data_IF_564185765297
#
_entry.id   IF_564185765297
#
_cell.length_a   1.000
_cell.length_b   1.000
_cell.length_c   1.000
_cell.angle_alpha   90.00
_cell.angle_beta   90.00
_cell.angle_gamma   90.00
#
_symmetry.space_group_name_H-M   'P 1'
#
loop_
_entity.id
_entity.type
_entity.pdbx_description
1 polymer ?
#
# COMPACT_ATOMS: atom_id res chain seq x y z
N UNK A 1 7.97 6.92 3.08
CA UNK A 1 9.07 7.77 2.89
C UNK A 1 9.37 8.71 3.12
N UNK A 2 8.99 9.81 4.20
CA UNK A 2 9.12 10.31 4.81
C UNK A 2 10.25 10.54 6.41
N UNK A 3 9.99 9.33 6.51
CA UNK A 3 10.79 8.73 7.95
C UNK A 3 12.12 7.91 7.90
N UNK A 4 12.50 7.84 6.88
CA UNK A 4 13.73 6.88 6.62
C UNK A 4 14.85 7.28 5.90
N UNK A 5 14.50 8.74 4.71
CA UNK A 5 15.25 9.31 4.15
C UNK A 5 15.98 10.61 4.65
N UNK A 6 16.73 10.78 3.69
CA UNK A 6 18.17 11.85 4.22
C UNK A 6 17.15 13.24 3.49
N UNK A 7 17.77 14.37 4.31
CA UNK A 7 17.08 15.20 3.98
C UNK A 7 17.67 15.55 1.78
N UNK A 8 18.75 15.16 1.53
CA UNK A 8 18.84 15.43 -0.04
C UNK A 8 17.39 13.95 -0.63
N UNK A 9 17.43 12.61 -0.25
CA UNK A 9 16.43 11.67 -0.56
C UNK A 9 15.15 12.52 -0.48
N UNK A 10 14.63 13.37 0.11
CA UNK A 10 13.43 14.10 0.42
C UNK A 10 13.66 15.34 -0.57
N UNK A 11 14.72 16.15 -0.62
CA UNK A 11 14.54 17.25 -1.66
C UNK A 11 14.26 16.50 -3.43
N UNK A 12 15.40 15.34 -3.31
CA UNK A 12 14.96 14.64 -4.86
C UNK A 12 13.93 14.28 -5.11
N UNK A 13 12.97 13.66 -4.10
CA UNK A 13 12.03 12.83 -4.19
C UNK A 13 10.90 13.56 -4.48
N UNK A 14 11.10 15.43 -3.86
CA UNK A 14 10.40 16.57 -4.26
C UNK A 14 10.53 17.33 -5.73
N UNK A 15 11.48 17.09 -6.09
CA UNK A 15 12.17 17.42 -7.49
C UNK A 15 11.73 16.64 -8.61
N UNK A 16 11.23 15.40 -8.43
CA UNK A 16 10.71 14.36 -8.86
C UNK A 16 9.56 14.32 -9.07
N UNK A 17 8.89 14.74 -8.02
CA UNK A 17 7.43 15.21 -8.10
C UNK A 17 6.91 16.00 -8.60
N UNK A 18 7.57 17.56 -8.65
CA UNK A 18 7.33 18.44 -9.05
C UNK A 18 7.76 18.22 -10.71
N UNK A 19 8.68 17.78 -11.51
CA UNK A 19 8.64 17.52 -12.94
C UNK A 19 7.34 16.42 -13.30
N UNK A 20 7.07 15.62 -12.51
CA UNK A 20 5.68 14.49 -12.75
C UNK A 20 4.34 15.54 -12.77
N UNK A 21 4.05 16.46 -11.66
CA UNK A 21 3.42 17.07 -11.85
C UNK A 21 3.23 18.20 -13.40
N UNK A 22 4.37 18.59 -14.21
CA UNK A 22 4.36 19.34 -15.14
C UNK A 22 3.79 18.64 -16.62
N UNK A 23 3.74 17.19 -16.59
CA UNK A 23 3.52 16.48 -17.42
C UNK A 23 2.42 16.60 -18.02
N UNK A 24 1.92 16.91 -18.93
CA UNK A 24 0.43 16.53 -19.02
C UNK A 24 0.76 15.18 -19.40
N UNK A 25 -0.90 14.77 -18.31
CA UNK A 25 -1.71 13.36 -18.48
C UNK A 25 -0.94 12.54 -17.75
N UNK A 26 -1.93 11.73 -16.96
CA UNK A 26 -1.32 10.60 -15.64
C UNK A 26 -0.73 10.01 -15.56
N UNK A 27 0.28 10.41 -14.62
CA UNK A 27 1.70 9.87 -14.35
C UNK A 27 1.48 8.29 -14.76
N UNK A 28 2.79 7.52 -15.61
CA UNK A 28 2.68 6.23 -15.62
C UNK A 28 2.92 5.63 -14.53
N UNK A 29 3.04 5.70 -13.34
CA UNK A 29 3.75 4.81 -12.48
C UNK A 29 1.97 4.85 -12.12
N UNK A 30 1.06 6.21 -11.77
CA UNK A 30 -0.33 5.99 -10.81
C UNK A 30 -1.13 4.83 -12.01
N UNK A 31 -1.25 5.06 -13.37
CA UNK A 31 -1.66 4.43 -14.03
C UNK A 31 -1.58 2.75 -14.34
N UNK A 32 0.16 2.60 -14.14
CA UNK A 32 -0.12 1.06 -13.80
C UNK A 32 -0.29 0.54 -12.42
N UNK A 33 -0.33 1.50 -11.59
CA UNK A 33 -0.62 0.98 -10.37
C UNK A 33 -2.37 0.77 -9.83
N UNK A 34 -3.16 1.40 -10.86
CA UNK A 34 -4.22 1.58 -10.94
C UNK A 34 -4.30 0.27 -11.73
N UNK A 35 -4.00 0.41 -12.54
CA UNK A 35 -4.27 -0.91 -13.11
C UNK A 35 -4.25 -2.49 -12.68
N UNK A 36 -3.33 -2.72 -11.82
CA UNK A 36 -2.96 -3.61 -11.00
C UNK A 36 -3.94 -3.93 -9.94
N UNK A 37 -4.35 -2.43 -9.40
CA UNK A 37 -5.21 -2.56 -8.03
C UNK A 37 -6.49 -2.96 -8.71
N UNK A 38 -6.81 -3.18 -10.05
CA UNK A 38 -8.23 -3.48 -10.88
C UNK A 38 -7.91 -5.55 -11.04
N UNK A 39 -6.96 -5.68 -11.59
CA UNK A 39 -6.51 -6.77 -11.53
C UNK A 39 -6.19 -7.72 -10.13
N UNK A 40 -5.86 -7.44 -9.63
CA UNK A 40 -6.34 -7.26 -8.00
C UNK A 40 -7.02 -8.20 -7.67
N UNK A 41 -8.07 -7.08 -7.58
CA UNK A 41 -9.61 -7.18 -7.30
C UNK A 41 -10.30 -8.10 -7.86
N UNK A 42 -9.80 -8.33 -9.27
CA UNK A 42 -10.58 -9.65 -10.05
C UNK A 42 -10.14 -10.65 -9.11
N UNK A 43 -8.86 -11.03 -9.28
CA UNK A 43 -8.38 -12.23 -8.65
C UNK A 43 -9.26 -12.16 -7.08
N UNK A 44 -9.79 -11.56 -6.12
CA UNK A 44 -10.11 -11.26 -4.84
C UNK A 44 -11.93 -11.89 -5.30
N UNK A 45 -12.04 -11.34 -6.20
CA UNK A 45 -13.03 -11.94 -6.62
C UNK A 45 -13.75 -13.01 -7.32
N UNK A 46 -12.34 -14.09 -7.56
CA UNK A 46 -12.25 -15.41 -8.31
C UNK A 46 -12.15 -15.62 -9.30
N UNK A 47 -11.82 -13.98 -10.46
CA UNK A 47 -11.78 -14.47 -11.67
C UNK A 47 -10.22 -14.94 -11.64
N UNK A 48 -9.97 -15.45 -12.92
CA UNK A 48 -8.91 -16.26 -13.18
C UNK A 48 -7.42 -14.79 -13.72
N UNK A 49 -6.32 -15.58 -13.49
CA UNK A 49 -5.20 -14.79 -13.67
C UNK A 49 -5.09 -14.09 -15.36
N UNK A 50 -5.78 -14.81 -15.91
CA UNK A 50 -6.24 -14.39 -17.62
C UNK A 50 -6.80 -13.42 -18.01
N UNK A 51 -8.47 -13.37 -16.98
CA UNK A 51 -9.05 -12.36 -16.81
C UNK A 51 -9.05 -11.08 -16.15
N UNK A 52 -7.79 -11.33 -15.06
CA UNK A 52 -7.05 -9.77 -14.67
C UNK A 52 -6.24 -9.51 -15.51
N UNK A 53 -5.53 -10.22 -16.31
CA UNK A 53 -4.63 -9.41 -17.73
C UNK A 53 -5.27 -8.56 -18.50
N UNK A 54 -7.21 -8.57 -18.79
CA UNK A 54 -7.06 -7.84 -19.34
C UNK A 54 -7.39 -6.30 -18.78
N UNK A 55 -7.09 -6.03 -17.48
CA UNK A 55 -7.02 -4.50 -16.85
C UNK A 55 -5.62 -3.88 -17.50
N UNK A 56 -4.75 -4.86 -18.31
CA UNK A 56 -3.64 -4.38 -18.23
C UNK A 56 -2.85 -4.34 -20.33
N UNK A 57 -4.10 -4.77 -21.17
CA UNK A 57 -4.36 -4.71 -22.40
C UNK A 57 -3.45 -3.74 -22.78
N UNK A 58 -3.99 -2.48 -22.32
CA UNK A 58 -3.44 -1.02 -23.06
C UNK A 58 -1.64 -0.79 -22.96
N UNK A 59 -1.53 -1.57 -21.83
CA UNK A 59 0.19 -1.40 -21.46
C UNK A 59 1.08 -1.63 -22.70
N UNK A 60 2.70 -1.02 -22.71
CA UNK A 60 2.90 -1.24 -23.61
C UNK A 60 3.89 -2.51 -23.69
N UNK A 61 3.84 -3.17 -24.43
CA UNK A 61 4.33 -4.45 -24.50
C UNK A 61 5.62 -4.96 -23.61
N UNK A 62 6.41 -3.84 -23.38
CA UNK A 62 7.64 -4.09 -22.43
C UNK A 62 6.97 -4.18 -20.88
N UNK A 63 6.01 -3.43 -20.65
CA UNK A 63 5.70 -3.40 -19.11
C UNK A 63 4.18 -4.53 -18.79
N UNK A 64 3.64 -5.50 -20.37
CA UNK A 64 2.61 -6.14 -19.93
C UNK A 64 3.16 -8.01 -19.72
N UNK A 65 4.37 -8.36 -19.83
CA UNK A 65 4.92 -9.21 -19.16
C UNK A 65 5.04 -9.12 -17.69
N UNK A 66 5.75 -7.88 -17.40
CA UNK A 66 6.09 -7.38 -15.99
C UNK A 66 4.41 -6.74 -15.24
N UNK A 67 3.69 -6.83 -15.75
CA UNK A 67 2.29 -6.41 -15.30
C UNK A 67 1.49 -7.74 -14.66
N UNK A 68 1.91 -8.67 -15.74
CA UNK A 68 0.56 -10.25 -15.80
C UNK A 68 2.16 -10.70 -14.51
N UNK A 69 3.34 -10.75 -14.66
CA UNK A 69 3.82 -11.28 -13.17
C UNK A 69 3.26 -10.39 -11.98
N UNK A 70 3.03 -9.61 -11.72
CA UNK A 70 2.68 -9.10 -10.49
C UNK A 70 1.24 -9.63 -10.31
N UNK A 71 0.28 -9.66 -11.23
CA UNK A 71 -0.81 -10.18 -10.95
C UNK A 71 -0.98 -11.95 -10.58
N UNK A 72 0.28 -12.75 -11.33
CA UNK A 72 0.22 -13.56 -10.72
C UNK A 72 0.93 -13.87 -9.47
N UNK A 73 1.87 -12.91 -9.33
CA UNK A 73 2.47 -13.34 -7.73
C UNK A 73 1.45 -12.75 -6.44
N UNK A 74 0.29 -11.63 -7.15
CA UNK A 74 -0.70 -11.78 -6.13
C UNK A 74 -1.41 -12.46 -5.73
N UNK A 75 -2.06 -13.25 -7.11
CA UNK A 75 -2.67 -14.82 -6.96
C UNK A 75 -2.19 -15.71 -6.16
N UNK A 76 -0.90 -15.72 -6.20
CA UNK A 76 0.05 -16.75 -5.16
C UNK A 76 -0.29 -16.39 -3.70
N UNK A 77 -0.21 -15.27 -3.41
CA UNK A 77 -0.13 -14.19 -1.79
C UNK A 77 -1.57 -14.75 -1.52
N UNK A 78 -2.95 -14.62 -2.67
CA UNK A 78 -3.99 -14.69 -2.46
C UNK A 78 -4.18 -16.28 -1.49
N UNK A 79 -3.66 -17.00 -2.36
CA UNK A 79 -3.40 -18.70 -2.17
C UNK A 79 -2.79 -19.18 -1.19
N UNK A 80 -1.63 -18.75 -0.88
CA UNK A 80 -0.93 -18.72 0.52
C UNK A 80 -1.51 -17.89 1.97
N UNK A 81 -2.30 -17.04 1.80
CA UNK A 81 -2.99 -16.96 3.08
C UNK A 81 -4.34 -16.84 3.37
N UNK A 82 -4.57 -18.49 3.42
CA UNK A 82 -6.31 -19.00 3.64
C UNK A 82 -7.04 -18.43 4.80
N UNK A 83 -5.74 -17.88 6.13
CA UNK A 83 -6.51 -17.34 6.98
C UNK A 83 -6.95 -15.86 6.68
N UNK A 84 -6.87 -15.48 5.37
CA UNK A 84 -7.59 -14.20 4.80
C UNK A 84 -8.83 -14.18 4.21
N UNK A 85 -9.73 -13.37 4.34
CA UNK A 85 -10.58 -13.55 3.24
C UNK A 85 -10.09 -12.48 2.27
N UNK A 86 -9.95 -12.71 1.07
CA UNK A 86 -9.73 -11.17 0.44
C UNK A 86 -10.70 -10.82 -0.57
N UNK A 87 -12.11 -11.37 -0.56
CA UNK A 87 -13.46 -10.89 -1.03
C UNK A 87 -13.84 -9.32 -0.83
N UNK A 88 -13.34 -8.34 -1.61
CA UNK A 88 -12.79 -7.04 -1.61
C UNK A 88 -14.39 -6.18 -0.56
N UNK A 89 -13.90 -5.89 0.34
CA UNK A 89 -14.61 -4.93 1.36
C UNK A 89 -14.95 -3.71 1.19
N UNK A 90 -15.95 -2.76 1.60
CA UNK A 90 -15.87 -1.27 1.25
C UNK A 90 -14.71 -0.94 2.26
N UNK A 91 -13.91 -0.12 1.35
CA UNK A 91 -12.84 0.76 1.99
C UNK A 91 -13.43 2.02 2.69
N UNK A 92 -13.40 1.96 4.40
CA UNK A 92 -13.19 2.71 5.06
C UNK A 92 -12.98 4.21 4.45
N UNK A 93 -13.68 5.20 4.75
CA UNK A 93 -13.89 6.60 4.51
C UNK A 93 -13.17 7.00 5.55
N UNK A 94 -12.13 8.35 5.30
CA UNK A 94 -11.46 9.01 6.24
C UNK A 94 -10.41 8.37 6.93
N UNK A 95 -9.71 7.54 6.37
CA UNK A 95 -8.15 7.06 6.39
C UNK A 95 -7.09 8.18 6.31
N UNK A 96 -7.14 9.41 7.62
CA UNK A 96 -6.28 10.37 7.68
C UNK A 96 -6.48 10.94 9.14
N UNK A 97 -6.01 11.62 9.87
CA UNK A 97 -5.68 12.02 10.75
C UNK A 97 -4.95 13.54 10.69
N UNK A 98 -4.72 14.09 11.88
CA UNK A 98 -4.10 15.08 12.13
C UNK A 98 -3.23 15.31 13.70
N UNK A 99 -1.83 15.27 13.39
CA UNK A 99 -0.71 15.64 14.70
C UNK A 99 -0.34 16.46 14.53
N UNK A 100 -0.26 17.87 15.11
CA UNK A 100 0.39 18.90 15.32
C UNK A 100 -0.17 19.96 14.50
N UNK A 101 -1.25 20.14 13.91
CA UNK A 101 -1.67 20.52 12.40
C UNK A 101 -1.04 20.19 11.15
N UNK A 102 -0.41 18.85 11.30
CA UNK A 102 -0.18 18.29 10.10
C UNK A 102 -1.55 17.34 9.68
N UNK A 103 -1.99 17.16 8.49
CA UNK A 103 -2.57 16.20 8.15
C UNK A 103 -1.88 15.02 7.58
N UNK A 104 -2.30 13.89 8.42
CA UNK A 104 -1.71 12.36 7.50
C UNK A 104 -2.28 11.60 7.10
N UNK A 105 -2.15 11.29 5.65
CA UNK A 105 -3.19 10.28 5.27
C UNK A 105 -2.60 9.27 4.94
N UNK A 106 -3.57 8.25 4.78
CA UNK A 106 -2.82 6.48 3.93
C UNK A 106 -4.38 6.08 3.12
N UNK A 107 -3.89 6.06 1.92
CA UNK A 107 -5.10 5.23 1.07
C UNK A 107 -4.58 3.94 0.75
N UNK A 108 -5.34 3.07 1.14
CA UNK A 108 -5.18 1.41 1.53
C UNK A 108 -5.78 1.21 0.01
N UNK A 109 -5.06 -0.23 -0.70
CA UNK A 109 -5.32 -0.54 -2.30
C UNK A 109 -6.28 -1.57 -2.12
N UNK A 110 -6.62 -2.69 -0.96
CA UNK A 110 -7.37 -3.40 -1.33
C UNK A 110 -7.88 -3.31 0.47
N UNK A 111 -9.05 -3.89 0.48
CA UNK A 111 -9.81 -4.33 1.61
C UNK A 111 -9.94 -5.70 1.90
N UNK A 112 -9.49 -6.18 2.60
CA UNK A 112 -9.65 -7.72 2.87
C UNK A 112 -10.51 -7.77 4.51
N UNK A 113 -10.83 -9.06 5.25
CA UNK A 113 -10.81 -9.10 6.23
C UNK A 113 -10.28 -10.57 7.06
N UNK A 114 -10.07 -10.74 8.66
CA UNK A 114 -9.49 -12.13 8.87
C UNK A 114 -11.04 -12.99 9.12
N UNK A 115 -10.26 -14.23 8.24
CA UNK A 115 -11.44 -15.39 8.68
C UNK A 115 -11.98 -15.66 10.26
N UNK A 116 -10.53 -15.37 10.87
CA UNK A 116 -10.76 -15.80 12.79
C UNK A 116 -12.02 -14.43 12.91
N UNK A 117 -12.12 -13.55 12.87
CA UNK A 117 -13.17 -12.58 13.42
C UNK A 117 -13.51 -11.59 12.91
N UNK A 118 -13.49 -11.97 11.72
CA UNK A 118 -14.34 -10.70 10.46
C UNK A 118 -13.49 -9.68 10.45
N UNK A 119 -12.15 -9.08 11.08
CA UNK A 119 -11.36 -7.75 11.21
C UNK A 119 -11.25 -7.52 10.20
N UNK A 120 -11.60 -5.79 9.70
CA UNK A 120 -11.08 -5.73 8.80
C UNK A 120 -9.33 -5.24 8.48
N UNK A 121 -9.04 -6.01 7.07
CA UNK A 121 -7.24 -5.68 6.94
C UNK A 121 -7.09 -5.20 5.80
N UNK A 122 -6.47 -3.47 6.44
CA UNK A 122 -6.06 -3.05 5.01
C UNK A 122 -4.79 -2.81 4.35
N UNK A 123 -4.92 -3.23 3.47
CA UNK A 123 -3.77 -3.82 1.94
C UNK A 123 -3.05 -2.56 1.53
N UNK A 124 -2.10 -2.54 1.56
CA UNK A 124 -0.77 -1.40 0.98
C UNK A 124 -0.07 -2.73 0.24
N UNK A 125 0.05 -2.12 -1.38
CA UNK A 125 1.05 -2.91 -2.53
C UNK A 125 1.86 -1.90 -2.15
N UNK A 126 3.26 -3.04 -2.10
CA UNK A 126 4.33 -2.72 -3.03
C UNK A 126 4.64 -3.36 -4.45
N UNK A 127 4.91 -2.34 -5.49
CA UNK A 127 5.42 -3.19 -6.55
C UNK A 127 6.08 -2.76 -7.35
N UNK A 128 7.39 -2.17 -6.44
CA UNK A 128 8.20 -2.08 -7.35
C UNK A 128 9.56 -3.02 -7.00
N UNK A 129 10.70 -3.44 -7.67
CA UNK A 129 11.37 -4.20 -7.87
C UNK A 129 12.49 -4.46 -6.22
N UNK A 130 12.57 -2.93 -6.35
CA UNK A 130 13.78 -2.38 -4.81
C UNK A 130 12.98 -3.36 -3.72
N UNK A 131 13.73 -4.07 -2.76
CA UNK A 131 13.09 -4.37 -1.71
C UNK A 131 12.85 -3.30 -0.70
N UNK A 132 11.41 -3.28 0.13
CA UNK A 132 11.75 -1.86 0.96
C UNK A 132 12.28 -2.30 1.86
N UNK A 133 12.85 -1.56 2.94
CA UNK A 133 13.83 -2.23 3.32
C UNK A 133 12.60 -2.54 5.06
N UNK A 134 13.55 -3.29 5.77
CA UNK A 134 12.39 -3.51 6.87
C UNK A 134 11.88 -1.96 7.89
N UNK A 135 12.60 -1.51 8.39
CA UNK A 135 12.57 0.00 9.00
C UNK A 135 11.20 1.01 8.27
N UNK A 136 11.32 0.92 7.00
CA UNK A 136 10.52 1.54 5.97
C UNK A 136 9.12 0.94 5.84
N UNK A 137 9.12 -0.61 5.74
CA UNK A 137 7.86 -1.54 6.19
C UNK A 137 7.41 -1.07 7.74
N UNK A 138 7.90 -1.25 8.83
CA UNK A 138 7.65 -1.04 9.56
C UNK A 138 6.81 0.26 10.39
N UNK A 139 7.61 1.30 10.01
CA UNK A 139 7.10 3.12 9.89
C UNK A 139 6.20 3.06 8.96
N UNK A 140 5.72 2.42 8.15
CA UNK A 140 4.66 2.98 6.75
C UNK A 140 3.54 1.70 7.51
N UNK A 141 3.80 0.69 8.24
CA UNK A 141 2.77 0.33 8.68
C UNK A 141 1.71 0.52 10.25
N UNK A 142 3.02 0.46 11.32
CA UNK A 142 2.85 1.65 12.64
C UNK A 142 2.26 3.08 12.33
N UNK A 143 2.50 3.80 11.06
CA UNK A 143 1.90 5.65 10.83
C UNK A 143 -0.01 4.63 9.96
N UNK A 144 0.08 3.82 9.30
CA UNK A 144 -1.12 3.23 8.81
C UNK A 144 -2.25 2.58 9.83
N UNK A 145 -1.59 1.85 11.01
CA UNK A 145 -2.56 1.57 12.27
C UNK A 145 -2.58 2.62 13.26
N UNK A 146 -1.78 3.75 13.37
CA UNK A 146 -2.51 5.11 13.86
C UNK A 146 -3.02 5.65 13.46
N UNK A 147 -3.42 6.11 12.30
CA UNK A 147 -4.33 6.35 11.36
C UNK A 147 -5.92 5.61 11.25
N UNK A 148 -5.57 4.51 11.51
CA UNK A 148 -6.60 3.57 11.53
C UNK A 148 -7.68 3.72 13.24
N UNK A 149 -6.21 3.39 14.36
CA UNK A 149 -7.37 3.67 15.23
C UNK A 149 -7.15 5.02 15.79
N UNK A 150 -7.10 6.40 15.52
CA UNK A 150 -6.88 7.35 15.71
C UNK A 150 -8.35 7.93 15.06
N UNK A 151 -8.82 7.01 14.37
CA UNK A 151 -10.13 7.30 13.15
C UNK A 151 -11.20 5.82 13.63
N UNK A 152 -10.58 5.36 14.73
CA UNK A 152 -11.94 4.33 15.43
C UNK A 152 -11.69 3.15 14.08
N UNK A 153 -11.38 3.15 13.33
CA UNK A 153 -11.70 1.96 12.33
C UNK A 153 -10.99 0.63 12.72
N UNK A 154 -11.75 -0.20 12.80
CA UNK A 154 -11.30 -1.67 13.45
C UNK A 154 -10.96 -2.53 12.60
N UNK A 155 -9.23 -1.97 12.27
CA UNK A 155 -8.90 -2.85 11.31
C UNK A 155 -7.50 -3.13 11.53
N UNK A 156 -6.44 -3.99 10.86
CA UNK A 156 -5.31 -4.10 11.39
C UNK A 156 -4.86 -3.56 9.62
N UNK A 157 -3.22 -3.78 10.18
CA UNK A 157 -2.88 -3.40 8.30
C UNK A 157 -1.95 -4.07 7.68
N UNK A 158 -1.55 -4.60 6.64
CA UNK A 158 -0.74 -5.66 5.98
C UNK A 158 -0.18 -4.36 4.57
N UNK A 159 1.09 -4.33 4.18
CA UNK A 159 2.15 -4.55 3.11
C UNK A 159 2.16 -5.74 2.04
N UNK A 160 1.19 -5.92 1.07
CA UNK A 160 1.62 -6.73 0.09
C UNK A 160 3.07 -6.12 -0.85
N UNK A 161 4.02 -6.86 -0.43
CA UNK A 161 5.12 -7.09 -1.10
C UNK A 161 5.09 -8.09 -2.21
N UNK A 162 4.53 -7.58 -3.96
CA UNK A 162 3.55 -8.32 -4.38
C UNK A 162 5.09 -9.01 -5.82
N UNK A 163 6.38 -8.62 -5.65
CA UNK A 163 7.44 -8.94 -6.35
C UNK A 163 7.86 -10.20 -5.41
N UNK A 164 7.92 -10.13 -4.11
CA UNK A 164 8.37 -10.84 -3.18
C UNK A 164 7.53 -12.21 -3.04
N UNK A 165 5.77 -12.27 -3.63
CA UNK A 165 5.02 -12.89 -2.79
C UNK A 165 5.13 -12.71 -1.54
N UNK A 166 4.88 -11.79 -0.40
CA UNK A 166 4.62 -12.00 0.71
C UNK A 166 4.06 -10.97 1.16
N UNK A 167 3.00 -11.44 2.13
CA UNK A 167 2.26 -10.44 2.97
C UNK A 167 3.54 -9.89 4.52
N UNK A 168 3.34 -8.52 4.80
CA UNK A 168 4.10 -8.07 5.64
C UNK A 168 2.83 -7.57 6.81
N UNK A 169 2.55 -7.82 7.76
CA UNK A 169 1.77 -7.28 8.55
C UNK A 169 2.79 -6.40 10.48
N UNK A 170 2.06 -5.65 10.89
CA UNK A 170 1.83 -5.71 12.16
C UNK A 170 2.93 -6.12 12.90
N UNK A 171 3.92 -5.93 13.99
CA UNK A 171 4.29 -7.17 14.34
C UNK A 171 3.78 -6.74 15.77
N UNK A 172 3.81 -7.16 17.04
CA UNK A 172 3.23 -7.19 18.64
C UNK A 172 3.31 -6.33 19.18
N UNK A 173 4.50 -5.40 18.81
CA UNK A 173 5.09 -4.25 19.46
C UNK A 173 4.50 -2.83 19.04
N UNK A 174 3.44 -2.86 18.82
CA UNK A 174 3.69 -1.43 18.19
C UNK A 174 2.73 -0.56 19.27
N UNK A 175 3.27 0.77 19.25
CA UNK A 175 2.83 1.33 20.37
C UNK A 175 2.30 3.07 19.97
N UNK A 176 1.21 3.39 20.28
CA UNK A 176 0.24 4.54 19.68
C UNK A 176 1.21 5.85 20.06
N UNK A 177 1.84 5.81 21.00
CA UNK A 177 2.44 6.78 21.64
C UNK A 177 3.94 7.12 21.49
N UNK A 178 4.82 6.16 20.98
CA UNK A 178 5.91 6.06 20.47
C UNK A 178 5.98 6.44 18.65
N UNK A 179 4.64 6.07 17.91
CA UNK A 179 4.35 6.89 16.65
C UNK A 179 3.90 8.24 16.52
N UNK A 180 3.31 8.60 17.64
CA UNK A 180 2.71 9.92 17.48
C UNK A 180 4.23 10.52 17.54
N UNK A 181 4.91 10.46 18.58
CA UNK A 181 6.49 11.21 18.94
C UNK A 181 7.47 11.12 18.06
N UNK A 182 7.58 9.81 17.10
CA UNK A 182 7.98 9.65 15.88
C UNK A 182 7.57 10.18 15.14
N UNK A 183 6.27 11.01 14.58
CA UNK A 183 5.98 11.39 13.53
C UNK A 183 6.03 13.11 13.67
N UNK A 184 5.64 13.54 15.50
CA UNK A 184 6.20 15.11 16.08
C UNK A 184 7.06 15.32 14.99
N UNK A 185 8.40 14.50 15.58
CA UNK A 185 9.99 14.43 15.82
C UNK A 185 10.33 15.08 14.56
N UNK A 186 9.47 13.91 13.53
CA UNK A 186 9.89 14.25 11.75
C UNK A 186 9.38 15.07 11.52
N UNK A 187 8.02 15.95 11.63
CA UNK A 187 7.78 17.33 11.11
C UNK A 187 8.64 18.35 11.79
N UNK A 188 9.21 17.94 12.91
CA UNK A 188 9.89 19.13 13.58
C UNK A 188 10.80 19.83 12.98
N UNK A 189 11.52 18.95 12.00
CA UNK A 189 12.64 18.96 10.98
C UNK A 189 12.51 19.47 9.54
N UNK A 190 11.42 19.68 9.15
CA UNK A 190 10.61 19.93 8.08
C UNK A 190 10.62 21.43 7.86
#
# INVERSE_FOLDING_TARGET
KLFAATEEELAEEALKYSKVKQREGMSFPLWYTNCLKLGARDICEGKSAEDAFLRVTNFPDALKAKAHGLIRSFQEIVAANDDIDFTPQESPKGCNTSIEGVTLSTRQDLVASKKSDGRLLLLYFHVVDTPMKAQQAETLLQLAQYIADARQINADVAIVDIPRKRLIRVYDDYDPEQMKATVANAMSKL
#
